data_IF_044253477569
#
_entry.id   IF_044253477569
#
_cell.length_a   1.000
_cell.length_b   1.000
_cell.length_c   1.000
_cell.angle_alpha   90.00
_cell.angle_beta   90.00
_cell.angle_gamma   90.00
#
_symmetry.space_group_name_H-M   'P 1'
#
loop_
_entity.id
_entity.type
_entity.pdbx_description
1 polymer ?
#
# COMPACT_ATOMS: atom_id res chain seq x y z
N UNK A 1 -11.46 -6.15 7.46
CA UNK A 1 -10.97 -5.23 7.44
C UNK A 1 -10.31 -4.92 5.50
N UNK A 2 -10.95 -4.78 4.57
CA UNK A 2 -10.55 -4.50 3.32
C UNK A 2 -8.99 -3.54 2.91
N UNK A 3 -8.31 -3.78 2.60
CA UNK A 3 -7.05 -3.04 1.80
C UNK A 3 -7.07 -2.73 0.64
N UNK A 4 -6.80 -1.55 -0.15
CA UNK A 4 -6.69 -1.22 -1.38
C UNK A 4 -5.28 -1.28 -1.06
N UNK A 5 -4.28 -1.51 -2.22
CA UNK A 5 -3.07 -0.81 -2.64
C UNK A 5 -2.92 0.42 -3.87
N UNK A 6 -1.98 1.12 -3.88
CA UNK A 6 -1.86 2.31 -4.71
C UNK A 6 -0.82 3.15 -4.38
N UNK A 7 -0.74 4.31 -5.60
CA UNK A 7 0.29 5.35 -4.95
C UNK A 7 0.10 6.24 -4.28
N UNK A 8 0.65 6.89 -3.49
CA UNK A 8 1.00 8.64 -2.60
C UNK A 8 1.15 9.12 -3.72
N UNK A 9 1.18 10.52 -4.60
CA UNK A 9 1.60 11.08 -5.15
C UNK A 9 1.52 12.70 -5.19
N UNK A 10 2.57 13.00 -4.79
CA UNK A 10 2.75 14.50 -5.11
C UNK A 10 1.49 14.98 -5.91
N UNK A 11 0.68 16.49 -5.14
CA UNK A 11 -0.06 17.13 -5.82
C UNK A 11 0.86 18.05 -6.93
N UNK A 12 1.47 18.76 -6.84
CA UNK A 12 2.47 19.55 -8.32
C UNK A 12 3.07 18.31 -9.50
N UNK A 13 3.34 16.84 -9.06
CA UNK A 13 3.21 15.72 -10.33
C UNK A 13 1.50 15.60 -10.54
N UNK A 14 0.83 15.40 -9.64
CA UNK A 14 -0.76 15.10 -10.36
C UNK A 14 -0.79 16.43 -11.38
N UNK A 15 -1.22 17.58 -10.71
CA UNK A 15 -1.55 18.68 -11.64
C UNK A 15 -0.82 18.94 -12.55
N UNK A 16 0.89 18.46 -12.84
CA UNK A 16 1.85 18.88 -14.03
C UNK A 16 1.39 17.70 -14.81
N UNK A 17 0.98 16.60 -14.17
CA UNK A 17 0.97 15.53 -15.56
C UNK A 17 -0.51 15.29 -15.62
N UNK A 18 -1.35 16.01 -15.50
CA UNK A 18 -3.08 15.90 -15.64
C UNK A 18 -3.68 14.01 -15.02
N UNK A 19 -3.19 14.08 -13.76
CA UNK A 19 -3.81 12.32 -13.36
C UNK A 19 -4.76 12.64 -12.57
N UNK A 20 -5.65 11.28 -13.16
CA UNK A 20 -6.79 11.49 -12.63
C UNK A 20 -6.65 10.20 -11.29
N UNK A 21 -6.41 10.70 -9.96
CA UNK A 21 -6.26 10.09 -8.90
C UNK A 21 -7.35 9.73 -8.36
N UNK A 22 -8.85 10.26 -8.53
CA UNK A 22 -9.88 9.66 -8.24
C UNK A 22 -10.54 8.21 -8.80
N UNK A 23 -10.21 8.44 -10.38
CA UNK A 23 -10.55 7.00 -11.51
C UNK A 23 -9.91 5.70 -10.79
N UNK A 24 -8.46 6.17 -10.22
CA UNK A 24 -8.09 4.73 -10.20
C UNK A 24 -6.78 4.69 -11.34
N UNK A 25 -5.89 3.71 -11.29
CA UNK A 25 -4.82 2.87 -11.95
C UNK A 25 -4.62 1.94 -12.11
N UNK A 26 -4.37 1.60 -13.76
CA UNK A 26 -3.98 -0.04 -13.91
C UNK A 26 -2.41 -0.02 -14.09
N UNK A 27 -2.24 -1.46 -13.89
CA UNK A 27 -0.58 -1.48 -14.12
C UNK A 27 -0.41 -0.77 -15.35
N UNK A 28 -0.91 -0.91 -16.53
CA UNK A 28 -0.16 -0.71 -17.65
C UNK A 28 -0.34 1.18 -17.57
N UNK A 29 -1.23 1.91 -17.64
CA UNK A 29 -1.19 3.12 -17.24
C UNK A 29 -0.22 3.81 -15.90
N UNK A 30 -0.12 2.51 -14.67
CA UNK A 30 1.20 3.16 -14.48
C UNK A 30 2.76 3.07 -15.25
N UNK A 31 2.67 1.90 -16.05
CA UNK A 31 4.02 2.28 -17.18
C UNK A 31 4.02 3.44 -17.93
N UNK A 32 2.77 4.06 -18.67
CA UNK A 32 2.83 5.32 -19.17
C UNK A 32 2.76 6.71 -18.24
N UNK A 33 2.69 6.40 -17.22
CA UNK A 33 2.34 7.33 -16.51
C UNK A 33 4.16 7.94 -15.68
N UNK A 34 4.55 6.28 -15.35
CA UNK A 34 6.31 6.49 -14.66
C UNK A 34 7.21 6.98 -15.90
N UNK A 35 7.22 6.78 -17.36
CA UNK A 35 7.53 7.09 -18.75
C UNK A 35 7.78 8.85 -18.69
N UNK A 36 6.58 9.22 -18.63
CA UNK A 36 5.90 10.82 -18.69
C UNK A 36 6.71 11.40 -17.59
N UNK A 37 6.62 10.92 -16.44
CA UNK A 37 7.34 11.55 -15.28
C UNK A 37 8.54 11.63 -15.46
N UNK A 38 9.12 10.49 -15.59
CA UNK A 38 10.81 10.41 -15.68
C UNK A 38 11.42 11.13 -17.00
N UNK A 39 10.72 11.14 -17.92
CA UNK A 39 11.59 12.27 -19.03
C UNK A 39 10.86 13.39 -18.71
N UNK A 40 10.04 14.03 -17.83
CA UNK A 40 9.77 15.69 -17.60
C UNK A 40 10.29 15.66 -15.88
N UNK A 41 11.19 14.77 -15.41
CA UNK A 41 11.76 14.94 -14.13
C UNK A 41 13.44 13.89 -14.10
N UNK A 42 13.85 14.07 -14.74
CA UNK A 42 14.75 13.08 -14.99
C UNK A 42 16.10 12.65 -14.08
N UNK A 43 15.68 13.69 -12.98
CA UNK A 43 16.29 13.89 -11.98
C UNK A 43 15.90 13.03 -10.31
N UNK A 44 14.57 12.65 -10.85
CA UNK A 44 13.98 11.90 -10.03
C UNK A 44 13.78 10.53 -9.90
N UNK A 45 13.39 9.93 -8.83
CA UNK A 45 12.72 8.92 -9.16
C UNK A 45 11.35 8.77 -9.34
N UNK A 46 10.43 7.84 -9.87
CA UNK A 46 9.33 7.56 -10.12
C UNK A 46 8.52 7.42 -9.10
N UNK A 47 8.78 6.90 -8.56
CA UNK A 47 8.02 5.47 -7.20
C UNK A 47 9.38 5.20 -6.21
N UNK A 48 8.82 4.61 -4.77
CA UNK A 48 9.52 3.66 -4.04
C UNK A 48 8.45 3.34 -3.04
N UNK A 49 8.72 1.98 -2.33
CA UNK A 49 7.65 1.25 -1.57
C UNK A 49 8.04 2.22 -0.49
N UNK A 50 6.71 2.61 0.39
CA UNK A 50 7.00 3.70 1.68
C UNK A 50 7.81 3.38 2.85
N UNK A 51 7.85 1.88 3.18
CA UNK A 51 8.56 1.48 4.29
C UNK A 51 10.11 0.41 3.68
N UNK A 52 10.73 0.38 4.73
CA UNK A 52 11.88 -0.46 4.34
C UNK A 52 11.22 -1.62 4.10
N UNK A 53 11.82 -2.48 3.70
CA UNK A 53 11.38 -4.48 3.35
C UNK A 53 9.97 -4.36 2.96
N UNK A 54 9.39 -3.38 2.36
CA UNK A 54 8.29 -3.60 1.42
C UNK A 54 8.73 -3.42 -0.31
N UNK A 55 8.44 -5.19 -0.79
CA UNK A 55 8.61 -5.11 -1.68
C UNK A 55 7.44 -4.28 -2.80
N UNK A 56 8.26 -3.98 -4.15
CA UNK A 56 7.48 -3.59 -5.06
C UNK A 56 5.91 -4.39 -5.50
N UNK A 57 6.33 -5.88 -5.42
CA UNK A 57 5.34 -6.90 -5.55
C UNK A 57 4.33 -6.81 -4.77
N UNK A 58 4.60 -6.32 -3.52
CA UNK A 58 3.38 -6.30 -2.79
C UNK A 58 2.61 -5.44 -2.65
N UNK A 59 3.20 -4.49 -2.94
CA UNK A 59 2.68 -2.77 -3.03
C UNK A 59 1.77 -2.79 -4.02
N UNK A 60 2.05 -3.05 -5.07
CA UNK A 60 0.97 -2.87 -6.45
C UNK A 60 0.93 -3.87 -7.01
N UNK A 61 1.33 -5.29 -6.78
CA UNK A 61 1.10 -5.88 -7.98
C UNK A 61 0.15 -7.43 -7.25
N UNK A 62 0.05 -7.20 -5.75
CA UNK A 62 -0.36 -8.47 -4.99
C UNK A 62 -1.92 -8.48 -5.42
N UNK A 63 -2.13 -9.71 -5.85
CA UNK A 63 -3.51 -9.98 -6.41
C UNK A 63 -3.52 -11.53 -5.59
N UNK A 64 -3.29 -12.07 -4.76
CA UNK A 64 -3.21 -13.28 -4.29
C UNK A 64 -3.72 -13.34 -2.82
N UNK A 65 -3.72 -13.97 -1.71
CA UNK A 65 -4.12 -14.09 -0.33
C UNK A 65 -2.40 -15.24 0.12
N UNK A 66 -2.06 -14.41 0.60
CA UNK A 66 -0.51 -14.86 0.97
C UNK A 66 -0.83 -16.00 2.49
N UNK A 67 -2.13 -16.72 2.75
CA UNK A 67 -2.41 -17.16 3.72
C UNK A 67 -1.34 -17.50 5.18
N UNK A 68 -0.93 -16.40 5.02
CA UNK A 68 0.22 -16.05 6.39
C UNK A 68 1.86 -16.02 5.95
N UNK A 69 2.63 -16.94 5.52
CA UNK A 69 3.57 -17.17 5.30
C UNK A 69 4.08 -16.30 4.05
N UNK A 70 3.07 -16.01 3.15
CA UNK A 70 3.28 -15.29 1.34
C UNK A 70 4.31 -16.43 0.80
N UNK A 71 4.33 -17.73 0.92
CA UNK A 71 5.37 -19.00 0.34
C UNK A 71 3.77 -19.97 -0.57
N UNK A 72 2.57 -20.33 0.22
CA UNK A 72 1.58 -20.81 0.14
C UNK A 72 0.54 -19.62 0.10
N UNK A 73 -0.07 -19.53 -1.74
CA UNK A 73 -0.82 -18.86 -2.23
C UNK A 73 -2.02 -18.95 -2.83
N UNK A 74 -3.00 -18.40 -2.01
CA UNK A 74 -4.52 -18.77 -3.25
C UNK A 74 -4.65 -17.43 -4.23
N UNK A 75 -4.15 -17.84 -5.59
CA UNK A 75 -5.02 -16.66 -6.85
C UNK A 75 -5.74 -15.91 -6.61
N UNK A 76 -6.06 -14.92 -7.35
CA UNK A 76 -7.27 -14.12 -7.27
C UNK A 76 -7.89 -14.09 -5.91
N UNK A 77 -7.12 -13.87 -4.83
CA UNK A 77 -7.82 -13.54 -3.32
C UNK A 77 -8.54 -14.27 -2.72
N UNK A 78 -8.22 -15.82 -3.64
CA UNK A 78 -9.58 -17.04 -3.11
C UNK A 78 -10.21 -17.36 -4.00
N UNK A 79 -10.68 -15.96 -4.65
CA UNK A 79 -12.37 -15.70 -5.53
C UNK A 79 -12.30 -17.02 -6.52
N UNK A 80 -11.68 -18.14 -6.76
CA UNK A 80 -11.80 -18.95 -7.65
C UNK A 80 -11.39 -20.32 -7.55
N UNK A 81 -10.36 -20.72 -7.81
CA UNK A 81 -10.02 -22.14 -7.59
C UNK A 81 -9.15 -22.05 -5.77
N UNK A 82 -9.36 -22.71 -4.99
CA UNK A 82 -8.98 -22.71 -3.45
C UNK A 82 -8.08 -23.59 -3.55
N UNK A 83 -6.89 -24.22 -4.87
CA UNK A 83 -5.89 -25.00 -5.16
C UNK A 83 -4.76 -23.73 -4.01
N UNK A 84 -4.06 -24.18 -3.37
CA UNK A 84 -2.99 -23.72 -2.66
C UNK A 84 -1.70 -24.25 -4.06
N UNK A 85 -1.11 -22.48 -4.33
CA UNK A 85 0.18 -23.09 -5.28
C UNK A 85 1.36 -21.92 -4.75
N UNK A 86 2.75 -22.42 -4.80
CA UNK A 86 3.68 -22.11 -4.49
C UNK A 86 3.94 -20.81 -5.42
N UNK A 87 3.74 -19.35 -4.69
CA UNK A 87 3.88 -18.13 -5.07
C UNK A 87 4.91 -17.94 -6.64
N UNK A 88 6.07 -18.51 -5.98
CA UNK A 88 7.77 -18.74 -6.61
C UNK A 88 7.35 -19.69 -8.08
N UNK A 89 6.80 -20.38 -8.13
CA UNK A 89 6.11 -20.90 -9.40
C UNK A 89 5.26 -20.64 -10.01
N UNK A 90 4.42 -19.49 -9.85
CA UNK A 90 3.29 -19.01 -10.79
C UNK A 90 3.78 -17.99 -11.46
N UNK A 91 3.93 -18.18 -13.08
CA UNK A 91 3.81 -17.57 -14.19
C UNK A 91 3.49 -15.89 -13.86
N UNK A 92 2.86 -15.66 -12.84
CA UNK A 92 2.21 -14.40 -12.05
C UNK A 92 3.08 -14.04 -11.75
N UNK A 93 4.11 -14.48 -11.01
CA UNK A 93 4.90 -14.24 -9.72
C UNK A 93 6.18 -13.74 -10.91
N UNK A 94 6.73 -14.60 -11.99
CA UNK A 94 7.60 -14.12 -13.02
C UNK A 94 7.61 -13.06 -14.11
N UNK A 95 6.21 -13.00 -13.83
CA UNK A 95 5.58 -11.19 -14.77
C UNK A 95 5.88 -10.44 -13.87
N UNK A 96 5.43 -10.00 -12.40
CA UNK A 96 6.07 -8.88 -11.91
C UNK A 96 7.49 -9.02 -11.20
N UNK A 97 7.75 -9.59 -10.95
CA UNK A 97 9.52 -10.08 -11.23
C UNK A 97 10.01 -8.92 -12.06
N UNK A 98 9.87 -9.31 -13.64
CA UNK A 98 10.19 -8.80 -14.51
C UNK A 98 9.64 -7.53 -15.04
N UNK A 99 8.64 -7.11 -14.45
CA UNK A 99 8.06 -5.69 -14.71
C UNK A 99 8.51 -4.75 -13.48
N UNK A 100 9.07 -5.66 -12.00
CA UNK A 100 10.09 -4.75 -11.23
C UNK A 100 11.30 -4.21 -11.47
N UNK A 101 12.03 -5.35 -12.41
CA UNK A 101 13.46 -5.25 -12.52
C UNK A 101 13.35 -4.06 -13.94
N UNK A 102 12.22 -4.56 -14.81
CA UNK A 102 12.24 -2.77 -16.05
C UNK A 102 12.38 -1.87 -15.40
N UNK A 103 11.66 -1.85 -14.67
CA UNK A 103 11.32 -0.24 -13.75
C UNK A 103 12.82 0.37 -12.90
N UNK A 104 13.65 -0.74 -12.18
CA UNK A 104 14.57 -0.54 -11.96
C UNK A 104 15.75 0.23 -13.16
N UNK A 105 15.57 -0.60 -14.08
CA UNK A 105 16.61 -0.50 -15.19
C UNK A 105 16.09 0.52 -15.65
N UNK A 106 14.69 1.38 -16.17
CA UNK A 106 14.58 2.57 -16.31
C UNK A 106 15.01 3.69 -15.57
N UNK A 107 14.94 3.27 -14.15
CA UNK A 107 15.24 4.06 -13.87
C UNK A 107 13.85 4.61 -12.55
N UNK A 108 13.07 4.00 -12.68
CA UNK A 108 11.97 4.59 -12.14
C UNK A 108 11.62 4.36 -10.43
N UNK A 109 12.96 3.52 -9.93
CA UNK A 109 12.97 2.94 -8.69
C UNK A 109 14.23 3.27 -8.34
N UNK A 110 14.83 3.10 -7.32
CA UNK A 110 16.03 3.59 -6.59
C UNK A 110 16.80 2.00 -6.86
N UNK A 111 18.11 2.66 -7.31
CA UNK A 111 18.91 1.33 -7.76
C UNK A 111 19.19 0.41 -6.72
N UNK A 112 19.27 1.16 -5.17
CA UNK A 112 19.39 0.03 -4.23
C UNK A 112 18.16 0.08 -3.11
N UNK A 113 17.37 0.23 -3.58
CA UNK A 113 15.97 0.03 -3.15
C UNK A 113 16.04 -0.95 -2.28
N UNK A 114 16.25 -2.32 -2.35
CA UNK A 114 16.50 -3.42 -1.89
C UNK A 114 17.30 -3.16 -0.22
N UNK A 115 18.19 -2.31 -0.60
CA UNK A 115 19.19 -2.07 0.39
C UNK A 115 19.54 -0.75 1.50
N UNK A 116 18.62 0.05 0.44
CA UNK A 116 18.51 1.07 1.67
C UNK A 116 17.80 1.35 2.35
N UNK A 117 18.56 1.68 3.82
CA UNK A 117 18.20 1.65 5.05
C UNK A 117 16.94 2.96 4.94
N UNK A 118 16.90 3.90 4.02
CA UNK A 118 16.11 5.06 4.16
C UNK A 118 14.16 4.71 3.33
N UNK A 119 13.45 4.81 3.93
CA UNK A 119 12.38 5.01 3.26
C UNK A 119 11.60 5.76 2.34
N UNK A 120 10.81 5.27 1.81
CA UNK A 120 10.33 6.43 0.88
C UNK A 120 9.75 7.40 0.91
N UNK A 121 9.54 7.36 2.35
CA UNK A 121 8.99 9.05 3.13
C UNK A 121 9.97 9.77 3.06
N UNK A 122 11.02 9.37 3.50
CA UNK A 122 12.41 10.57 3.51
C UNK A 122 12.64 11.30 2.34
N UNK A 123 13.02 9.70 0.97
CA UNK A 123 12.73 10.79 -0.52
C UNK A 123 11.50 11.38 -1.00
N UNK A 124 10.15 10.98 -0.32
CA UNK A 124 9.40 11.77 -1.02
C UNK A 124 9.49 13.33 -0.44
N UNK A 125 10.30 13.48 1.11
CA UNK A 125 9.62 14.76 1.63
C UNK A 125 11.17 15.48 1.36
N UNK A 126 11.97 14.79 0.79
CA UNK A 126 13.29 15.57 0.13
C UNK A 126 12.82 15.84 -1.51
N UNK A 127 11.89 15.62 -2.15
CA UNK A 127 11.40 15.70 -3.43
C UNK A 127 12.51 15.01 -4.41
N UNK A 128 13.18 14.00 -4.06
CA UNK A 128 13.74 13.18 -4.80
C UNK A 128 12.55 12.21 -5.56
N UNK A 129 11.78 11.56 -4.84
CA UNK A 129 10.80 10.87 -5.68
C UNK A 129 9.54 11.88 -5.94
N UNK A 130 8.69 11.08 -6.88
CA UNK A 130 7.41 11.65 -7.54
C UNK A 130 6.20 10.93 -6.52
N UNK A 131 6.16 9.88 -6.18
CA UNK A 131 5.48 9.09 -5.83
C UNK A 131 5.83 7.95 -4.07
N UNK A 132 4.93 7.63 -3.52
CA UNK A 132 5.42 6.47 -3.02
C UNK A 132 3.91 5.14 -2.97
N UNK A 133 4.54 3.95 -3.05
CA UNK A 133 3.57 2.40 -2.84
C UNK A 133 3.28 2.24 -1.81
N UNK A 134 2.05 2.59 -1.22
CA UNK A 134 1.57 2.05 -0.05
C UNK A 134 0.17 1.54 0.02
N UNK A 135 -0.06 0.79 1.23
CA UNK A 135 -1.77 0.79 1.46
C UNK A 135 -2.55 1.86 2.08
N UNK A 136 -3.62 2.24 1.29
CA UNK A 136 -4.61 3.13 1.05
C UNK A 136 -6.18 2.91 1.76
N UNK A 137 -6.27 4.11 2.76
CA UNK A 137 -7.43 4.17 3.52
C UNK A 137 -7.98 5.08 3.41
N UNK A 138 -9.24 5.84 3.42
CA UNK A 138 -9.54 6.76 4.13
C UNK A 138 -8.21 7.47 5.24
N UNK A 139 -8.26 8.97 5.14
CA UNK A 139 -7.11 10.05 5.80
C UNK A 139 -5.96 9.79 5.25
N UNK A 140 -4.93 8.90 4.14
CA UNK A 140 -3.74 8.46 3.87
C UNK A 140 -3.43 10.03 3.07
N UNK A 141 -4.30 10.59 2.64
CA UNK A 141 -3.70 12.01 2.14
C UNK A 141 -3.43 13.08 3.07
N UNK A 142 -4.03 12.84 4.08
CA UNK A 142 -3.88 13.78 5.50
C UNK A 142 -2.99 13.58 5.70
N UNK A 143 -2.80 12.11 6.21
CA UNK A 143 -1.69 11.78 7.29
C UNK A 143 -0.40 11.67 6.29
N UNK A 144 -0.45 11.59 5.42
CA UNK A 144 0.92 11.74 4.37
C UNK A 144 0.84 13.25 4.24
N UNK A 145 0.64 13.90 3.87
CA UNK A 145 0.49 15.91 3.90
C UNK A 145 1.25 16.24 5.19
N UNK A 146 0.57 15.58 6.64
CA UNK A 146 1.26 15.84 7.72
C UNK A 146 2.60 15.76 8.16
N UNK A 147 2.97 13.92 7.75
CA UNK A 147 4.15 13.47 7.71
C UNK A 147 5.23 14.12 6.85
N UNK A 148 4.35 14.75 5.77
CA UNK A 148 6.01 14.71 4.54
C UNK A 148 5.94 16.39 4.81
N UNK A 149 4.90 17.13 4.82
CA UNK A 149 4.97 18.57 4.65
C UNK A 149 4.75 18.86 3.45
N UNK A 150 4.12 17.88 2.13
CA UNK A 150 4.14 18.21 0.64
C UNK A 150 2.48 17.56 0.74
N UNK A 151 1.86 18.51 0.03
CA UNK A 151 0.59 18.06 -0.37
C UNK A 151 0.43 16.64 -1.29
N UNK A 152 -0.30 16.16 -0.88
CA UNK A 152 -0.27 14.67 -1.78
C UNK A 152 -1.84 14.21 -1.57
N UNK A 153 -2.39 13.38 -2.70
CA UNK A 153 -3.36 12.46 -3.18
C UNK A 153 -2.93 10.66 -3.70
N UNK A 154 -3.79 10.44 -3.17
CA UNK A 154 -3.53 8.75 -3.39
C UNK A 154 -4.46 8.26 -4.93
N UNK A 155 -3.87 7.59 -5.20
CA UNK A 155 -4.45 6.78 -6.70
C UNK A 155 -4.70 5.20 -6.41
N UNK A 156 -5.71 4.42 -6.66
CA UNK A 156 -5.73 3.28 -6.16
C UNK A 156 -5.18 2.46 -7.65
N UNK A 157 -4.39 1.46 -7.16
CA UNK A 157 -4.31 0.45 -8.71
C UNK A 157 -4.64 -0.89 -8.05
N UNK A 158 -5.03 -1.77 -6.88
CA UNK A 158 -5.53 -2.71 -6.72
C UNK A 158 -6.78 -2.32 -5.63
N UNK A 159 -7.76 -2.44 -6.27
CA UNK A 159 -9.08 -2.41 -5.05
C UNK A 159 -8.49 -2.95 -4.03
N UNK A 160 -9.46 -2.35 -3.13
CA UNK A 160 -9.84 -3.30 -1.48
C UNK A 160 -10.14 -4.41 -1.99
N UNK A 161 -9.40 -5.54 -1.13
CA UNK A 161 -10.13 -6.88 -0.94
C UNK A 161 -9.85 -7.20 0.82
N UNK A 162 -10.74 -8.33 0.91
CA UNK A 162 -10.74 -8.81 2.98
C UNK A 162 -9.83 -9.99 1.93
N UNK A 163 -8.52 -10.39 2.76
CA UNK A 163 -7.89 -11.50 2.88
C UNK A 163 -7.40 -12.21 3.91
N UNK A 164 -6.76 -12.88 4.38
CA UNK A 164 -6.81 -13.34 5.45
C UNK A 164 -5.45 -13.01 5.99
N UNK A 165 -4.55 -12.18 6.07
CA UNK A 165 -3.32 -11.17 6.28
C UNK A 165 -4.34 -10.03 6.41
N UNK A 166 -5.36 -9.21 6.13
CA UNK A 166 -6.03 -8.04 6.47
C UNK A 166 -7.00 -8.29 7.46
N UNK A 167 -7.52 -9.52 7.20
CA UNK A 167 -8.59 -10.25 8.91
C UNK A 167 -7.88 -10.52 9.93
N UNK A 168 -6.68 -10.74 9.97
CA UNK A 168 -5.23 -11.06 11.05
C UNK A 168 -5.04 -10.28 11.29
N UNK A 169 -4.55 -8.99 10.46
CA UNK A 169 -3.70 -7.72 10.96
C UNK A 169 -3.86 -7.01 12.40
N UNK A 170 -5.62 -6.93 12.39
CA UNK A 170 -5.72 -6.01 13.73
C UNK A 170 -7.01 -6.89 14.68
N UNK A 171 -6.14 -8.02 15.00
CA UNK A 171 -7.18 -8.45 16.59
C UNK A 171 -7.04 -8.05 17.81
N UNK A 172 -8.24 -7.37 18.29
CA UNK A 172 -8.54 -7.09 19.61
C UNK A 172 -8.74 -8.88 20.56
N UNK A 173 -7.98 -9.08 21.47
CA UNK A 173 -8.37 -10.30 22.24
C UNK A 173 -8.33 -9.91 23.59
N UNK A 174 -9.69 -10.97 24.32
CA UNK A 174 -9.92 -11.01 26.02
C UNK A 174 -9.08 -12.05 26.26
N UNK A 175 -7.85 -11.53 27.54
CA UNK A 175 -7.06 -12.50 28.02
C UNK A 175 -7.86 -13.45 29.20
N UNK A 176 -8.13 -15.10 28.84
CA UNK A 176 -8.77 -15.72 29.85
C UNK A 176 -8.77 -15.71 31.10
N UNK A 177 -7.88 -14.66 32.07
CA UNK A 177 -7.99 -13.75 33.16
C UNK A 177 -8.18 -12.77 33.35
N UNK A 178 -9.35 -12.55 32.52
CA UNK A 178 -10.06 -11.14 32.64
C UNK A 178 -11.20 -11.35 33.72
N UNK A 179 -11.57 -10.89 34.11
CA UNK A 179 -12.46 -10.99 35.24
C UNK A 179 -13.95 -10.75 35.18
N UNK A 180 -13.71 -9.33 34.07
CA UNK A 180 -14.91 -8.98 33.62
C UNK A 180 -14.80 -9.05 31.85
N UNK A 181 -15.09 -9.98 30.82
CA UNK A 181 -15.06 -10.05 30.11
C UNK A 181 -16.26 -9.73 28.78
N UNK A 182 -17.24 -9.53 29.65
CA UNK A 182 -18.41 -8.47 29.11
C UNK A 182 -18.44 -7.28 28.96
N UNK A 183 -18.09 -6.86 30.33
CA UNK A 183 -17.82 -5.47 30.05
C UNK A 183 -16.29 -4.73 29.07
N UNK A 184 -15.37 -5.64 28.40
CA UNK A 184 -14.45 -5.28 28.07
C UNK A 184 -15.08 -5.23 26.58
N UNK A 185 -16.18 -6.26 25.82
CA UNK A 185 -17.20 -6.16 24.98
C UNK A 185 -17.85 -5.06 24.77
N UNK A 186 -18.48 -4.65 25.65
CA UNK A 186 -19.08 -3.36 26.07
C UNK A 186 -18.35 -2.36 25.46
N UNK A 187 -17.18 -1.98 25.76
CA UNK A 187 -16.53 -0.93 25.88
C UNK A 187 -15.88 -1.37 24.49
N UNK A 188 -15.26 -2.22 23.51
CA UNK A 188 -15.28 -2.33 22.61
C UNK A 188 -15.90 -2.10 21.18
N UNK A 189 -17.34 -2.54 21.66
CA UNK A 189 -18.74 -2.31 21.04
C UNK A 189 -19.01 -0.52 21.14
N UNK A 190 -18.63 -0.14 21.85
CA UNK A 190 -18.97 1.19 21.87
C UNK A 190 -17.53 2.15 21.11
N UNK A 191 -16.50 2.40 21.08
CA UNK A 191 -15.75 1.95 20.80
C UNK A 191 -16.00 2.44 19.03
N UNK A 192 -16.41 1.05 18.67
CA UNK A 192 -17.37 1.04 16.98
C UNK A 192 -18.54 2.11 16.68
N UNK A 193 -19.11 2.36 18.23
CA UNK A 193 -20.55 2.88 17.54
C UNK A 193 -21.02 4.18 18.26
N UNK A 194 -20.10 4.64 18.91
CA UNK A 194 -20.04 5.84 19.41
C UNK A 194 -19.05 6.64 19.03
N UNK A 195 -19.06 7.51 18.04
CA UNK A 195 -18.45 8.55 17.74
C UNK A 195 -17.47 9.63 18.86
N UNK A 196 -18.25 10.00 19.69
CA UNK A 196 -18.17 10.99 20.46
C UNK A 196 -16.83 10.11 21.56
N UNK A 197 -17.06 9.21 22.25
CA UNK A 197 -15.56 8.08 22.74
C UNK A 197 -14.55 7.55 21.95
N UNK A 198 -15.00 7.40 20.65
CA UNK A 198 -13.86 6.89 19.29
C UNK A 198 -12.97 8.12 19.28
N UNK A 199 -13.84 9.90 19.31
CA UNK A 199 -13.36 10.71 19.31
C UNK A 199 -11.90 10.85 20.40
N UNK A 200 -12.72 11.32 21.57
CA UNK A 200 -12.18 11.71 23.21
C UNK A 200 -10.97 10.88 22.96
N UNK A 201 -11.16 9.43 22.81
CA UNK A 201 -9.73 8.05 22.84
C UNK A 201 -8.65 9.01 21.87
N UNK A 202 -8.80 9.25 19.96
CA UNK A 202 -7.52 9.63 19.68
C UNK A 202 -7.46 10.85 19.93
N UNK A 203 -7.76 11.62 20.17
CA UNK A 203 -7.58 13.15 19.50
C UNK A 203 -7.63 14.08 21.15
N UNK A 204 -8.37 13.30 22.08
CA UNK A 204 -8.56 14.18 23.41
C UNK A 204 -9.58 14.76 23.55
#
# INVERSE_FOLDING_TARGET
MASAYGLILRNDIIEKYGIDADAGLTVEQLDDLFARIKEGEPDKYVTQPQSQGTSILESLFKTYDGLGDTMGVLMDWGQGDLTVQNLFDTEYYEECVRKAREWNEKGYILPDASTNPDTGVAYFKTGKVASTMSLIHPGVPTDSTNMTGIPCSTAIVNPAFGNTQTVGAVIQSIPVSCKNPEKVLEFVNLLYSDADVYNALVWG
#
